data_IF_438602260926
#
_entry.id   IF_438602260926
#
_cell.length_a   1.000
_cell.length_b   1.000
_cell.length_c   1.000
_cell.angle_alpha   90.00
_cell.angle_beta   90.00
_cell.angle_gamma   90.00
#
_symmetry.space_group_name_H-M   'P 1'
#
loop_
_entity.id
_entity.type
_entity.pdbx_description
1 polymer ?
#
# COMPACT_ATOMS: atom_id res chain seq x y z
N UNK A 1 32.05 -16.55 18.45
CA UNK A 1 32.53 -15.53 17.50
C UNK A 1 31.99 -14.28 17.82
N UNK A 2 32.62 -13.12 17.90
CA UNK A 2 32.03 -11.90 18.59
C UNK A 2 32.20 -10.89 17.38
N UNK A 3 30.98 -10.39 17.18
CA UNK A 3 30.84 -8.89 16.93
C UNK A 3 29.86 -8.59 16.62
N UNK A 4 28.67 -8.72 17.28
CA UNK A 4 27.88 -7.48 17.50
C UNK A 4 27.89 -6.05 17.73
N UNK A 5 28.55 -5.27 16.11
CA UNK A 5 28.51 -4.01 16.30
C UNK A 5 27.36 -3.25 16.13
N UNK A 6 26.23 -2.75 17.21
CA UNK A 6 25.36 -2.27 17.16
C UNK A 6 25.50 -0.74 15.90
N UNK A 7 25.11 -1.25 14.61
CA UNK A 7 25.55 -0.49 13.18
C UNK A 7 24.38 0.97 13.60
N UNK A 8 23.18 0.61 14.25
CA UNK A 8 22.57 2.26 14.30
C UNK A 8 22.62 2.43 15.55
N UNK A 9 23.24 3.88 15.94
CA UNK A 9 23.33 4.98 16.32
C UNK A 9 22.08 5.89 16.61
N UNK A 10 21.57 6.07 17.32
CA UNK A 10 20.55 7.11 18.04
C UNK A 10 21.15 8.56 18.49
N UNK A 11 20.87 9.79 18.44
CA UNK A 11 21.32 11.00 19.07
C UNK A 11 20.35 11.86 19.55
N UNK A 12 20.11 12.07 20.43
CA UNK A 12 18.92 13.01 20.30
C UNK A 12 19.31 14.59 20.55
N UNK A 13 18.87 15.48 19.75
CA UNK A 13 19.16 16.57 19.02
C UNK A 13 17.91 17.63 19.55
N UNK A 14 18.31 18.73 20.84
CA UNK A 14 17.10 19.33 21.43
C UNK A 14 17.50 20.57 20.72
N UNK A 15 16.57 21.27 19.66
CA UNK A 15 16.32 22.40 19.30
C UNK A 15 16.31 23.14 20.49
N UNK A 16 16.65 24.24 20.81
CA UNK A 16 16.08 25.08 21.96
C UNK A 16 14.48 25.49 22.02
N UNK A 17 14.31 25.01 23.29
CA UNK A 17 13.10 24.93 23.98
C UNK A 17 11.61 24.15 22.94
N UNK A 18 11.01 23.32 23.25
CA UNK A 18 9.92 22.11 23.40
C UNK A 18 9.53 21.19 22.55
N UNK A 19 10.82 20.79 21.25
CA UNK A 19 10.72 19.78 20.93
C UNK A 19 12.35 19.09 20.51
N UNK A 20 12.32 17.40 21.25
CA UNK A 20 13.08 16.47 21.13
C UNK A 20 13.30 15.81 19.86
N UNK A 21 14.39 15.81 19.02
CA UNK A 21 14.67 15.07 17.82
C UNK A 21 15.50 13.83 18.33
N UNK A 22 14.85 12.78 17.76
CA UNK A 22 15.52 11.77 17.95
C UNK A 22 15.97 11.14 16.73
N UNK A 23 17.52 11.00 16.25
CA UNK A 23 17.91 10.60 14.87
C UNK A 23 18.57 9.57 14.94
N UNK A 24 18.29 8.44 14.01
CA UNK A 24 18.78 7.29 13.93
C UNK A 24 19.70 7.57 12.45
N UNK A 25 20.39 6.56 12.19
CA UNK A 25 21.53 6.48 11.38
C UNK A 25 21.79 5.37 11.20
N UNK A 26 21.32 5.04 9.71
CA UNK A 26 22.18 3.54 8.79
C UNK A 26 22.95 3.66 8.05
N UNK A 27 23.98 3.52 8.74
CA UNK A 27 25.49 3.48 7.33
C UNK A 27 25.50 2.36 6.44
N UNK A 28 26.19 2.48 5.35
CA UNK A 28 26.64 1.51 4.19
C UNK A 28 27.26 0.82 4.59
N UNK A 29 26.62 -0.94 4.24
CA UNK A 29 27.05 -1.77 5.29
C UNK A 29 26.51 -2.42 6.56
N UNK A 30 25.54 -1.45 7.06
CA UNK A 30 25.30 -1.90 8.47
C UNK A 30 24.45 -3.36 9.04
N UNK A 31 24.03 -3.98 7.52
CA UNK A 31 23.42 -5.06 7.49
C UNK A 31 22.29 -5.33 8.35
N UNK A 32 21.46 -6.23 9.34
CA UNK A 32 20.44 -5.89 9.06
C UNK A 32 19.93 -5.78 10.74
N UNK A 33 19.50 -4.94 10.90
CA UNK A 33 18.83 -3.98 11.91
C UNK A 33 17.61 -4.00 12.42
N UNK A 34 17.10 -3.35 13.40
CA UNK A 34 15.72 -3.05 14.31
C UNK A 34 15.61 -1.93 15.01
N UNK A 35 14.68 -1.05 14.61
CA UNK A 35 14.57 0.09 15.96
C UNK A 35 12.52 -0.42 16.29
N UNK A 36 12.56 -0.47 17.70
CA UNK A 36 12.05 -0.97 18.11
C UNK A 36 11.13 0.15 19.30
N UNK A 37 11.77 1.26 19.28
CA UNK A 37 11.46 2.50 20.51
C UNK A 37 11.33 3.91 19.39
N UNK A 38 10.29 3.91 18.78
CA UNK A 38 10.06 5.57 18.37
C UNK A 38 8.45 5.73 19.06
N UNK A 39 8.75 5.83 19.98
CA UNK A 39 7.29 6.07 20.94
C UNK A 39 7.68 7.83 21.00
N UNK A 40 6.80 8.45 20.13
CA UNK A 40 6.35 9.84 20.32
C UNK A 40 5.79 9.87 21.24
N UNK A 41 6.17 10.91 22.26
CA UNK A 41 5.26 12.10 22.76
C UNK A 41 5.29 12.64 21.52
N UNK A 42 4.08 13.34 21.53
CA UNK A 42 3.61 14.44 20.50
C UNK A 42 4.51 15.42 20.25
N UNK A 43 5.88 15.82 21.22
CA UNK A 43 6.59 16.73 21.34
C UNK A 43 7.74 16.01 20.37
N UNK A 44 7.98 15.21 20.29
CA UNK A 44 9.30 13.88 19.70
C UNK A 44 9.51 13.71 18.49
N UNK A 45 10.12 14.79 17.86
CA UNK A 45 10.73 14.05 16.07
C UNK A 45 11.58 12.92 16.56
N UNK A 46 10.98 12.20 15.57
CA UNK A 46 12.12 10.85 15.06
C UNK A 46 12.57 11.16 13.49
N UNK A 47 13.99 10.98 13.39
CA UNK A 47 14.28 11.25 11.93
C UNK A 47 15.10 10.22 11.93
N UNK A 48 15.09 9.13 10.56
CA UNK A 48 16.31 8.59 9.69
C UNK A 48 17.00 9.08 9.05
N UNK A 49 18.42 9.34 9.06
CA UNK A 49 19.28 9.44 8.11
C UNK A 49 19.68 8.10 7.29
N UNK A 50 19.58 8.01 6.36
CA UNK A 50 20.37 7.11 5.17
C UNK A 50 21.45 7.54 4.77
N UNK A 51 22.55 6.73 5.54
CA UNK A 51 24.35 7.17 5.15
C UNK A 51 24.16 7.18 3.62
N UNK A 52 25.82 7.81 3.37
CA UNK A 52 26.24 7.88 1.76
C UNK A 52 26.37 6.82 1.34
N UNK A 53 26.35 6.42 -0.08
CA UNK A 53 26.59 4.54 -0.52
C UNK A 53 24.44 4.36 -0.81
N UNK A 54 23.88 4.89 -0.40
CA UNK A 54 22.37 4.85 -0.59
C UNK A 54 21.50 6.05 -1.49
N UNK A 55 21.15 5.63 -2.61
CA UNK A 55 20.08 6.87 -2.96
C UNK A 55 18.41 6.12 -2.80
N UNK A 56 17.68 7.11 -3.00
CA UNK A 56 16.52 7.09 -2.78
C UNK A 56 15.68 5.96 -3.51
N UNK A 57 15.99 6.02 -4.61
CA UNK A 57 15.20 4.96 -5.52
C UNK A 57 16.47 3.29 -5.34
N UNK A 58 17.03 3.21 -4.79
CA UNK A 58 17.43 2.30 -4.40
C UNK A 58 17.71 1.71 -2.92
N UNK A 59 16.38 2.16 -2.14
CA UNK A 59 15.91 1.68 -1.04
C UNK A 59 14.27 1.07 -1.19
N UNK A 60 13.70 -0.36 -1.03
CA UNK A 60 12.34 -0.63 -1.07
C UNK A 60 12.07 -0.20 0.08
N UNK A 61 11.08 0.20 -0.01
CA UNK A 61 10.28 -0.10 1.84
C UNK A 61 8.97 -0.66 1.16
N UNK A 62 8.79 -1.25 2.06
CA UNK A 62 7.48 -2.51 2.06
C UNK A 62 7.17 -2.45 3.91
N UNK A 63 5.59 -3.08 3.90
CA UNK A 63 5.06 -3.71 5.11
C UNK A 63 5.71 -5.28 4.79
N UNK A 64 6.25 -5.53 6.55
CA UNK A 64 6.49 -7.39 5.90
C UNK A 64 5.20 -7.83 6.92
N UNK A 65 5.63 -8.74 5.92
CA UNK A 65 3.70 -9.53 5.91
C UNK A 65 4.01 -10.63 7.29
N UNK A 66 3.14 -10.91 7.68
CA UNK A 66 2.79 -11.79 9.07
C UNK A 66 2.66 -10.79 10.80
N UNK A 67 2.52 -9.69 10.46
CA UNK A 67 2.61 -8.84 11.47
C UNK A 67 1.29 -8.36 11.88
N UNK A 68 0.79 -7.27 12.74
CA UNK A 68 -0.01 -6.34 12.45
C UNK A 68 -0.16 -5.30 11.25
N UNK A 69 0.84 -5.32 10.24
CA UNK A 69 0.98 -4.37 9.49
C UNK A 69 1.84 -3.15 9.58
N UNK A 70 1.84 -2.96 10.98
CA UNK A 70 2.11 -1.31 11.05
C UNK A 70 3.76 -1.18 11.55
N UNK A 71 4.82 -2.25 11.00
CA UNK A 71 6.06 -2.43 10.66
C UNK A 71 6.14 -1.70 9.67
N UNK A 72 7.64 -1.10 9.56
CA UNK A 72 8.63 -0.86 7.81
C UNK A 72 9.33 -0.94 7.52
N UNK A 73 10.11 -1.96 6.74
CA UNK A 73 10.89 -2.70 6.36
C UNK A 73 11.55 -1.99 5.26
N UNK A 74 12.47 -1.18 5.31
CA UNK A 74 13.66 -1.17 4.11
C UNK A 74 14.81 -2.01 3.91
N UNK A 75 14.62 -2.42 2.51
CA UNK A 75 16.28 -3.25 1.77
C UNK A 75 16.22 -2.59 0.89
N UNK A 76 18.08 -2.76 1.43
CA UNK A 76 19.40 -1.87 0.84
C UNK A 76 19.68 -2.73 -0.49
N UNK A 77 20.30 -1.95 -1.24
CA UNK A 77 21.28 -2.67 -2.39
C UNK A 77 21.67 -3.25 -1.95
N UNK A 78 22.39 -3.53 -1.07
CA UNK A 78 24.18 -3.48 -0.57
C UNK A 78 23.34 -5.27 -0.03
N UNK A 79 22.04 -5.62 0.14
CA UNK A 79 21.13 -6.63 0.79
C UNK A 79 21.32 -6.52 2.64
N UNK A 80 21.20 -5.42 3.14
CA UNK A 80 20.82 -5.26 4.43
C UNK A 80 19.52 -4.16 4.48
N UNK A 81 18.92 -4.96 5.79
CA UNK A 81 17.63 -4.06 5.84
C UNK A 81 17.75 -3.18 7.16
N UNK A 82 16.91 -2.68 7.49
CA UNK A 82 16.26 -2.12 8.56
C UNK A 82 14.41 -2.49 8.90
N UNK A 83 14.08 -3.01 10.11
CA UNK A 83 12.88 -3.12 10.63
C UNK A 83 12.52 -1.95 11.36
N UNK A 84 11.54 -0.98 11.41
CA UNK A 84 10.80 -0.15 11.81
C UNK A 84 9.93 -0.73 12.82
N UNK A 85 9.64 -0.66 13.62
CA UNK A 85 8.58 -1.55 14.44
C UNK A 85 7.49 -0.35 14.81
N UNK A 86 6.31 -1.24 14.86
CA UNK A 86 4.77 0.02 14.73
C UNK A 86 4.88 1.53 14.16
N UNK A 87 5.83 1.26 12.66
CA UNK A 87 6.01 2.87 12.16
C UNK A 87 4.86 3.17 11.60
N UNK A 88 3.41 2.09 11.39
CA UNK A 88 2.59 2.80 11.29
C UNK A 88 1.15 2.74 12.46
N UNK A 89 1.53 2.62 13.62
CA UNK A 89 0.33 2.74 14.47
C UNK A 89 0.77 3.90 14.87
N UNK A 90 -0.94 4.44 15.55
CA UNK A 90 -1.20 5.47 15.56
C UNK A 90 -0.55 6.37 16.97
N UNK A 91 -0.08 7.49 16.65
CA UNK A 91 1.09 8.18 17.47
C UNK A 91 2.88 7.46 17.53
N UNK A 92 2.80 6.49 16.51
CA UNK A 92 4.26 5.92 16.84
C UNK A 92 5.07 6.44 15.62
N UNK A 93 6.29 5.95 15.44
CA UNK A 93 7.03 6.31 14.08
C UNK A 93 8.18 6.81 13.56
N UNK A 94 8.80 7.09 12.76
CA UNK A 94 9.55 8.39 12.13
C UNK A 94 8.71 9.07 11.86
N UNK A 95 8.93 10.52 11.69
CA UNK A 95 8.19 11.56 11.09
C UNK A 95 8.94 12.01 9.86
N UNK A 96 10.68 11.38 9.94
CA UNK A 96 10.66 11.78 8.89
C UNK A 96 11.93 9.80 8.13
N UNK A 97 12.44 10.52 6.85
CA UNK A 97 13.44 9.91 6.35
C UNK A 97 14.10 10.81 5.46
N UNK A 98 15.33 10.66 5.45
CA UNK A 98 16.57 11.62 4.65
C UNK A 98 17.70 10.48 4.60
N UNK A 99 18.09 11.24 2.80
CA UNK A 99 19.15 10.50 2.38
C UNK A 99 20.89 11.62 2.49
N UNK A 100 21.54 11.40 2.94
CA UNK A 100 22.25 12.64 2.79
C UNK A 100 23.68 12.67 1.60
N UNK A 101 23.29 11.80 0.61
CA UNK A 101 23.26 12.16 -0.99
C UNK A 101 21.98 12.98 -1.55
N UNK A 102 21.46 12.74 -1.35
CA UNK A 102 19.75 13.27 -1.74
C UNK A 102 19.22 14.36 -1.10
N UNK A 103 19.55 15.47 -0.32
CA UNK A 103 18.99 16.21 0.78
C UNK A 103 17.75 17.10 -0.07
N UNK A 104 17.56 17.44 -1.04
CA UNK A 104 15.88 17.83 -1.66
C UNK A 104 15.11 16.16 -1.61
N UNK A 105 15.32 15.47 -1.00
CA UNK A 105 14.24 14.21 -0.81
C UNK A 105 14.12 13.57 0.56
N UNK A 106 13.16 13.69 1.05
CA UNK A 106 13.28 14.11 2.33
C UNK A 106 11.74 13.28 2.31
N UNK A 107 11.25 12.11 2.27
CA UNK A 107 10.30 11.74 2.88
C UNK A 107 9.50 11.98 4.16
N UNK A 108 8.46 12.06 4.51
CA UNK A 108 7.58 12.86 5.42
C UNK A 108 6.36 12.43 5.88
N UNK A 109 5.51 11.69 7.14
CA UNK A 109 4.44 11.30 7.63
C UNK A 109 3.83 10.75 6.12
N UNK A 110 2.98 10.56 5.80
CA UNK A 110 2.30 10.26 4.84
C UNK A 110 2.83 9.77 3.87
N UNK A 111 4.72 10.19 2.96
CA UNK A 111 5.40 9.70 2.19
C UNK A 111 5.72 8.84 2.20
N UNK A 112 5.68 8.28 4.00
CA UNK A 112 6.89 7.38 4.30
C UNK A 112 5.80 6.28 3.63
N UNK A 113 4.26 5.94 4.15
CA UNK A 113 3.54 5.23 3.83
C UNK A 113 3.39 4.93 2.31
N UNK A 114 3.45 6.05 1.72
CA UNK A 114 2.86 5.92 -0.24
C UNK A 114 4.08 5.16 -0.39
N UNK A 115 5.44 5.47 -0.05
CA UNK A 115 6.82 4.59 -0.61
C UNK A 115 6.32 3.16 -0.41
N UNK A 116 5.80 2.59 0.12
CA UNK A 116 5.38 1.23 0.75
C UNK A 116 4.29 0.64 -0.22
N UNK A 117 3.77 1.59 -1.11
CA UNK A 117 2.49 0.95 -2.21
C UNK A 117 2.98 0.36 -3.58
N UNK A 118 4.39 0.40 -3.63
CA UNK A 118 5.41 -0.18 -4.65
C UNK A 118 5.58 -1.51 -5.06
N UNK A 119 4.86 -2.03 -5.84
CA UNK A 119 4.61 -3.21 -5.97
C UNK A 119 5.82 -4.03 -6.95
N UNK A 120 5.45 -5.36 -7.38
CA UNK A 120 6.69 -6.20 -7.64
C UNK A 120 6.20 -6.67 -8.90
N UNK A 121 7.43 -7.90 -9.76
CA UNK A 121 6.21 -8.47 -10.69
C UNK A 121 5.90 -9.66 -9.94
N UNK A 122 5.58 -10.28 -8.93
CA UNK A 122 4.56 -11.08 -8.19
C UNK A 122 3.82 -10.98 -6.97
N UNK A 123 3.08 -12.17 -6.38
CA UNK A 123 2.36 -11.68 -5.43
C UNK A 123 2.41 -10.66 -4.25
N UNK A 124 1.86 -9.46 -3.78
CA UNK A 124 2.11 -8.54 -3.34
C UNK A 124 1.19 -8.68 -1.97
N UNK A 125 1.23 -7.65 -0.97
CA UNK A 125 0.07 -7.67 -0.57
C UNK A 125 0.35 -5.78 -0.29
N UNK A 126 -0.38 -5.21 -0.46
CA UNK A 126 -0.50 -3.84 -0.63
C UNK A 126 -1.12 -2.99 0.45
N UNK A 127 -0.88 -1.90 0.76
CA UNK A 127 -1.70 -1.64 2.27
C UNK A 127 -1.63 -0.47 2.54
N UNK A 128 -2.89 0.80 2.24
CA UNK A 128 -2.74 1.90 1.84
C UNK A 128 -2.79 2.68 3.60
N UNK A 129 -3.12 3.87 3.63
CA UNK A 129 -3.41 4.61 5.01
C UNK A 129 -4.80 5.23 5.69
N UNK A 130 -4.85 6.04 5.69
CA UNK A 130 -6.13 7.14 6.24
C UNK A 130 -6.71 8.24 5.49
N UNK A 131 -5.24 8.50 4.26
CA UNK A 131 -6.23 9.18 3.06
C UNK A 131 -6.57 8.36 1.51
N UNK A 132 -7.02 9.23 0.32
CA UNK A 132 -7.34 8.31 -0.35
C UNK A 132 -6.41 7.91 -1.36
N UNK A 133 -6.41 6.68 -1.36
CA UNK A 133 -4.91 6.33 -2.16
C UNK A 133 -5.28 5.79 -3.72
N UNK A 134 -4.44 5.95 -4.02
CA UNK A 134 -4.10 5.11 -5.60
C UNK A 134 -2.67 3.73 -5.48
N UNK A 135 -3.95 2.25 -4.82
CA UNK A 135 -2.90 1.37 -4.86
C UNK A 135 -3.00 0.62 -6.45
N UNK A 136 -1.57 0.13 -7.14
CA UNK A 136 -1.55 -0.58 -7.96
C UNK A 136 -0.43 -2.17 -8.05
N UNK A 137 -1.42 -3.75 -8.35
CA UNK A 137 -0.39 -4.66 -7.34
C UNK A 137 0.21 -4.95 -8.72
N UNK A 138 0.19 -4.54 -9.84
CA UNK A 138 0.64 -4.48 -11.07
C UNK A 138 0.30 -6.02 -11.95
N UNK A 139 1.64 -7.24 -11.93
CA UNK A 139 1.59 -8.63 -11.92
C UNK A 139 1.87 -9.81 -10.85
N UNK A 140 1.04 -10.50 -10.98
CA UNK A 140 1.02 -11.25 -9.83
C UNK A 140 -0.39 -11.28 -9.49
N UNK A 141 -0.59 -12.36 -8.14
CA UNK A 141 -1.89 -12.12 -7.82
C UNK A 141 -1.73 -11.53 -6.09
N UNK A 142 -2.03 -10.47 -6.48
CA UNK A 142 -2.07 -9.18 -5.23
C UNK A 142 -3.56 -9.58 -4.46
N UNK A 143 -3.28 -8.45 -3.01
CA UNK A 143 -3.90 -8.48 -2.00
C UNK A 143 -3.56 -6.62 -1.77
N UNK A 144 -4.56 -5.93 -2.05
CA UNK A 144 -4.74 -4.55 -2.07
C UNK A 144 -6.06 -4.58 -0.95
N UNK A 145 -5.77 -3.32 0.23
CA UNK A 145 -6.02 -3.00 1.18
C UNK A 145 -6.09 -1.36 1.19
N UNK A 146 -7.48 -0.64 0.37
CA UNK A 146 -7.33 0.78 0.69
C UNK A 146 -7.23 1.23 2.36
N UNK A 147 -8.13 0.63 2.69
CA UNK A 147 -8.15 1.09 4.93
C UNK A 147 -9.46 2.49 5.08
N UNK A 148 -8.81 3.59 4.73
CA UNK A 148 -9.97 4.97 4.82
C UNK A 148 -9.65 5.92 4.13
N UNK A 149 -10.46 6.63 3.46
CA UNK A 149 -10.37 7.05 2.38
C UNK A 149 -11.25 7.01 1.12
N UNK A 150 -10.89 7.77 0.43
CA UNK A 150 -11.46 7.53 -1.06
C UNK A 150 -10.77 6.97 -1.75
N UNK A 151 -10.68 5.66 -2.20
CA UNK A 151 -9.48 4.89 -2.46
C UNK A 151 -9.56 4.71 -4.08
N UNK A 152 -8.76 4.53 -4.96
CA UNK A 152 -8.55 3.93 -6.20
C UNK A 152 -7.52 2.44 -6.27
N UNK A 153 -8.19 1.47 -5.95
CA UNK A 153 -7.49 0.22 -6.47
C UNK A 153 -7.33 -0.06 -7.70
N UNK A 154 -6.49 -0.39 -7.94
CA UNK A 154 -5.89 -1.37 -9.43
C UNK A 154 -5.27 -2.86 -9.36
N UNK A 155 -6.08 -3.77 -9.83
CA UNK A 155 -5.23 -5.21 -9.17
C UNK A 155 -4.18 -5.45 -10.11
N UNK A 156 -4.51 -5.29 -11.86
CA UNK A 156 -3.21 -5.43 -12.82
C UNK A 156 -3.68 -6.75 -13.38
N UNK A 157 -2.77 -7.25 -13.80
CA UNK A 157 -2.75 -8.23 -13.90
C UNK A 157 -2.05 -10.00 -13.21
N UNK A 158 -3.35 -10.76 -12.89
CA UNK A 158 -3.28 -11.64 -11.83
C UNK A 158 -4.75 -12.16 -11.47
N UNK A 159 -4.89 -12.42 -10.70
CA UNK A 159 -6.47 -13.22 -9.52
C UNK A 159 -6.10 -12.32 -8.39
N UNK A 160 -6.54 -11.51 -8.08
CA UNK A 160 -6.73 -9.84 -7.37
C UNK A 160 -7.42 -9.96 -6.42
N UNK A 161 -7.26 -9.74 -4.82
CA UNK A 161 -8.29 -9.72 -4.20
C UNK A 161 -8.06 -8.09 -3.75
N UNK A 162 -9.41 -7.33 -3.85
CA UNK A 162 -9.31 -6.07 -3.36
C UNK A 162 -10.48 -5.45 -2.85
N UNK A 163 -10.09 -5.03 -1.48
CA UNK A 163 -10.72 -4.46 -0.39
C UNK A 163 -10.10 -2.90 -0.24
N UNK A 164 -11.27 -2.22 -0.90
CA UNK A 164 -11.69 -0.37 -0.29
C UNK A 164 -11.48 -0.39 1.18
N UNK A 165 -12.53 -0.85 2.16
CA UNK A 165 -12.49 -0.37 3.24
C UNK A 165 -13.33 0.54 3.67
N UNK A 166 -13.25 1.89 3.90
CA UNK A 166 -13.94 2.98 4.72
C UNK A 166 -14.20 4.23 3.63
N UNK A 167 -14.91 4.42 2.82
CA UNK A 167 -14.60 5.38 2.22
C UNK A 167 -16.01 5.53 0.69
N UNK A 168 -15.86 6.16 -0.30
CA UNK A 168 -16.05 6.06 -1.97
C UNK A 168 -15.22 5.65 -2.63
N UNK A 169 -14.74 4.21 -2.82
CA UNK A 169 -14.08 3.99 -3.42
C UNK A 169 -14.13 3.10 -5.14
N UNK A 170 -12.89 3.19 -5.43
CA UNK A 170 -13.04 3.07 -6.88
C UNK A 170 -12.01 2.05 -7.37
N UNK A 171 -12.98 0.68 -7.67
CA UNK A 171 -12.21 -0.40 -8.39
C UNK A 171 -12.01 -0.29 -9.87
N UNK A 172 -10.82 0.05 -10.42
CA UNK A 172 -10.18 0.64 -11.76
C UNK A 172 -10.01 -0.93 -12.16
N UNK A 173 -10.12 -1.44 -13.48
CA UNK A 173 -10.03 -2.55 -14.68
C UNK A 173 -9.46 -1.71 -15.74
N UNK A 174 -8.37 -1.60 -15.34
CA UNK A 174 -7.20 -0.70 -16.68
C UNK A 174 -7.29 -1.60 -18.01
N UNK A 175 -7.25 -2.88 -18.12
CA UNK A 175 -7.02 -4.10 -19.44
C UNK A 175 -8.17 -4.61 -19.09
N UNK A 176 -7.95 -6.04 -20.61
CA UNK A 176 -8.91 -6.73 -20.69
C UNK A 176 -8.59 -7.96 -20.32
N UNK A 177 -7.44 -8.62 -19.84
CA UNK A 177 -6.87 -9.39 -19.25
C UNK A 177 -6.22 -9.69 -17.93
N UNK A 178 -7.24 -8.82 -17.12
CA UNK A 178 -6.64 -8.64 -15.72
C UNK A 178 -7.07 -10.13 -14.64
N UNK A 179 -7.79 -11.10 -15.33
CA UNK A 179 -7.76 -12.11 -14.62
C UNK A 179 -9.01 -12.08 -13.76
N UNK A 180 -8.92 -13.14 -12.23
CA UNK A 180 -10.12 -13.61 -11.67
C UNK A 180 -9.83 -12.81 -10.79
N UNK A 181 -10.74 -11.61 -10.25
CA UNK A 181 -10.84 -10.29 -9.46
C UNK A 181 -11.74 -10.31 -8.48
N UNK A 182 -11.57 -10.69 -7.06
CA UNK A 182 -12.30 -10.56 -6.15
C UNK A 182 -12.28 -9.11 -5.60
N UNK A 183 -13.41 -8.13 -5.88
CA UNK A 183 -13.89 -7.41 -4.72
C UNK A 183 -14.74 -7.60 -3.29
N UNK A 184 -14.34 -7.09 -2.03
CA UNK A 184 -14.20 -8.41 -1.38
C UNK A 184 -15.30 -7.44 -0.07
N UNK A 185 -15.81 -6.12 -0.44
CA UNK A 185 -16.60 -5.43 0.24
C UNK A 185 -17.53 -4.29 -0.13
N UNK A 186 -17.34 -4.63 -1.57
CA UNK A 186 -17.85 -3.63 -2.33
C UNK A 186 -19.58 -3.07 -1.98
N UNK A 187 -19.70 -1.95 -1.56
CA UNK A 187 -20.90 -0.98 -1.09
C UNK A 187 -21.61 -0.08 -2.65
N UNK A 188 -22.61 -0.60 -2.88
CA UNK A 188 -23.83 -0.59 -3.90
C UNK A 188 -24.19 0.74 -3.66
N UNK A 189 -24.20 1.55 -2.72
CA UNK A 189 -24.77 2.69 -2.55
C UNK A 189 -23.70 4.14 -2.76
N UNK A 190 -22.42 3.57 -2.48
CA UNK A 190 -21.72 4.85 -2.78
C UNK A 190 -20.35 4.33 -4.02
N UNK A 191 -20.11 2.88 -4.18
CA UNK A 191 -19.08 2.60 -4.86
C UNK A 191 -19.00 2.16 -6.23
N UNK A 192 -17.78 2.24 -6.80
CA UNK A 192 -17.53 2.27 -8.37
C UNK A 192 -16.83 1.27 -8.78
N UNK A 193 -16.85 0.61 -9.98
CA UNK A 193 -16.54 0.05 -11.01
C UNK A 193 -15.96 0.17 -12.10
N UNK A 194 -15.05 0.87 -12.51
CA UNK A 194 -14.31 1.39 -13.57
C UNK A 194 -13.89 0.81 -14.69
N UNK A 195 -14.53 0.75 -15.59
CA UNK A 195 -13.36 -0.06 -16.95
C UNK A 195 -13.22 1.05 -18.14
N UNK A 196 -11.58 0.85 -18.09
CA UNK A 196 -11.27 2.09 -18.97
C UNK A 196 -11.01 1.22 -20.50
N UNK A 197 -11.23 -0.06 -20.91
CA UNK A 197 -11.45 -0.25 -22.09
C UNK A 197 -12.32 -1.36 -22.33
N UNK A 198 -13.00 -1.19 -23.38
CA UNK A 198 -14.16 -1.88 -23.74
C UNK A 198 -14.44 -3.08 -24.06
N UNK A 199 -14.60 -4.23 -22.85
CA UNK A 199 -14.98 -5.24 -22.76
C UNK A 199 -16.39 -5.29 -22.47
N UNK A 200 -16.52 -4.56 -21.79
CA UNK A 200 -18.06 -4.03 -21.34
C UNK A 200 -17.90 -2.43 -22.05
N UNK A 201 -19.34 -2.20 -22.49
CA UNK A 201 -19.87 -0.83 -22.70
C UNK A 201 -20.83 -0.13 -22.14
N UNK A 202 -21.38 -0.55 -21.76
CA UNK A 202 -22.99 -0.30 -21.08
C UNK A 202 -22.91 -1.26 -19.98
N UNK A 203 -23.99 -0.59 -18.82
CA UNK A 203 -24.67 -1.75 -17.76
C UNK A 203 -25.51 -2.60 -18.33
N UNK A 204 -25.89 -2.55 -19.31
CA UNK A 204 -27.19 -3.39 -19.87
C UNK A 204 -26.23 -4.74 -20.26
N UNK A 205 -24.75 -4.33 -21.03
CA UNK A 205 -24.01 -5.72 -21.62
C UNK A 205 -23.62 -6.30 -20.13
N UNK A 206 -23.21 -5.94 -18.95
CA UNK A 206 -22.34 -5.58 -17.34
C UNK A 206 -24.17 -6.94 -17.04
N UNK A 207 -25.03 -6.20 -16.93
CA UNK A 207 -26.02 -7.36 -16.47
C UNK A 207 -26.28 -8.82 -17.27
N UNK A 208 -26.18 -8.27 -18.36
CA UNK A 208 -26.31 -9.87 -19.18
C UNK A 208 -24.48 -10.78 -18.89
N UNK A 209 -23.96 -10.26 -18.35
CA UNK A 209 -22.72 -11.05 -18.19
C UNK A 209 -22.74 -11.21 -16.42
N UNK A 210 -23.31 -10.84 -15.84
CA UNK A 210 -23.37 -11.15 -14.46
C UNK A 210 -24.36 -12.32 -14.04
N UNK A 211 -24.06 -12.60 -12.98
CA UNK A 211 -24.62 -14.14 -12.29
C UNK A 211 -24.38 -13.83 -10.65
N UNK A 212 -26.05 -14.24 -9.96
CA UNK A 212 -25.94 -14.53 -8.56
C UNK A 212 -24.97 -16.09 -8.30
N UNK A 213 -23.87 -16.05 -7.83
CA UNK A 213 -23.39 -17.44 -6.93
C UNK A 213 -23.46 -17.24 -5.59
N UNK A 214 -24.47 -18.13 -5.07
CA UNK A 214 -24.53 -18.09 -3.64
C UNK A 214 -24.88 -16.52 -2.93
N UNK A 215 -23.80 -16.04 -1.93
CA UNK A 215 -24.17 -14.20 -1.84
C UNK A 215 -23.46 -13.50 -3.05
N UNK A 216 -22.88 -13.77 -3.76
CA UNK A 216 -22.14 -13.18 -4.82
C UNK A 216 -22.20 -13.08 -5.68
N UNK A 217 -22.41 -11.50 -6.84
CA UNK A 217 -22.41 -11.23 -8.16
C UNK A 217 -20.98 -11.83 -8.68
N UNK A 218 -21.17 -12.80 -9.60
CA UNK A 218 -19.42 -13.21 -10.95
C UNK A 218 -20.43 -12.19 -12.12
N UNK A 219 -19.27 -11.37 -12.54
CA UNK A 219 -19.54 -11.26 -14.13
C UNK A 219 -18.21 -11.25 -14.62
N UNK A 220 -18.72 -12.21 -15.64
CA UNK A 220 -17.83 -13.22 -16.36
C UNK A 220 -17.72 -12.51 -17.96
N UNK A 221 -16.75 -11.90 -18.09
CA UNK A 221 -16.45 -11.43 -19.21
C UNK A 221 -16.17 -12.14 -20.19
N UNK A 222 -14.97 -13.57 -20.02
CA UNK A 222 -14.70 -14.56 -20.93
C UNK A 222 -13.99 -15.65 -20.06
N UNK A 223 -13.48 -16.58 -20.49
CA UNK A 223 -13.32 -18.11 -19.41
C UNK A 223 -11.98 -17.70 -19.05
N UNK A 224 -11.14 -16.66 -18.91
CA UNK A 224 -10.42 -16.06 -17.96
C UNK A 224 -10.59 -14.95 -17.59
N UNK A 225 -10.94 -13.94 -17.46
CA UNK A 225 -11.78 -12.83 -16.90
C UNK A 225 -13.09 -13.05 -15.92
N UNK A 226 -13.20 -12.67 -14.75
CA UNK A 226 -14.06 -12.21 -14.36
C UNK A 226 -13.97 -11.32 -13.27
N UNK A 227 -15.04 -10.49 -12.71
CA UNK A 227 -14.95 -9.80 -11.25
C UNK A 227 -16.21 -10.35 -10.45
N UNK A 228 -15.18 -10.89 -9.61
CA UNK A 228 -15.97 -11.41 -8.40
C UNK A 228 -16.72 -10.25 -7.12
N UNK A 229 -17.91 -9.86 -7.00
CA UNK A 229 -18.62 -8.78 -6.10
C UNK A 229 -19.18 -10.01 -4.59
N UNK A 230 -18.20 -10.32 -3.59
CA UNK A 230 -18.72 -10.74 -2.26
C UNK A 230 -19.76 -10.04 -1.62
N UNK A 231 -20.76 -11.06 -1.18
CA UNK A 231 -22.12 -10.28 -0.68
C UNK A 231 -22.98 -8.97 -1.49
N UNK A 232 -22.98 -9.25 -2.87
CA UNK A 232 -23.93 -8.30 -3.52
C UNK A 232 -24.53 -9.00 -4.24
N UNK A 233 -25.80 -8.85 -4.97
CA UNK A 233 -26.73 -9.60 -5.61
C UNK A 233 -26.91 -8.73 -6.83
N UNK A 234 -27.41 -9.19 -8.00
CA UNK A 234 -27.50 -8.65 -8.80
C UNK A 234 -28.65 -7.77 -9.26
N UNK A 235 -29.62 -7.91 -8.47
CA UNK A 235 -30.64 -7.29 -8.00
C UNK A 235 -30.42 -5.62 -7.33
N UNK A 236 -29.13 -5.39 -6.83
CA UNK A 236 -28.91 -4.68 -6.14
C UNK A 236 -28.10 -3.57 -6.74
N UNK A 237 -27.38 -4.14 -8.17
CA UNK A 237 -26.57 -3.43 -8.50
C UNK A 237 -27.21 -2.20 -9.54
N UNK A 238 -26.66 -1.21 -9.25
CA UNK A 238 -27.01 0.22 -10.24
C UNK A 238 -25.85 0.43 -11.08
N UNK A 239 -27.09 1.31 -12.46
CA UNK A 239 -25.87 1.95 -13.19
C UNK A 239 -24.80 3.18 -13.09
N UNK A 240 -25.09 3.66 -12.07
CA UNK A 240 -24.00 4.56 -10.93
C UNK A 240 -22.37 3.89 -10.58
N UNK A 241 -23.05 2.35 -10.46
CA UNK A 241 -21.73 1.59 -9.91
C UNK A 241 -20.98 1.54 -11.25
N UNK A 242 -21.06 1.98 -12.02
CA UNK A 242 -20.71 1.55 -13.00
C UNK A 242 -20.13 2.73 -14.07
N UNK A 243 -18.62 2.98 -14.23
CA UNK A 243 -18.44 3.66 -15.30
C UNK A 243 -17.35 3.02 -16.35
N UNK A 244 -18.02 3.01 -17.29
CA UNK A 244 -17.37 2.46 -18.70
C UNK A 244 -16.62 3.80 -19.55
N UNK A 245 -15.37 3.86 -19.52
CA UNK A 245 -14.41 4.38 -20.20
C UNK A 245 -14.39 4.02 -21.74
N UNK A 246 -14.38 4.98 -22.97
CA UNK A 246 -14.68 4.13 -24.21
C UNK A 246 -13.68 4.89 -25.39
#
# INVERSE_FOLDING_TARGET
>A
MSDSVTSISSQNVSPSSEEQTTVYYYEYGGGHETIIDVHADNSEINELVVGSGYQPYDVQFSRPSGTDNDDLLLTFHDGGTLLIKNQFADGQGLQTIRFTEADYFVLSDYEIMEATFNSTDGDDVIHGGDQGDTLYGGFGNDTLHGYEGDDTLIGGDGDDILTGGAGNDTFRFEYTYFGNDTITDFDVDTEVIQFEFGVLTSFGELLEAASDMGTDVVIQLDDETSITLNGVQTDNLQESNFEFLI
#
